data_IF_649098093033
#
_entry.id   IF_649098093033
#
_cell.length_a   1.000
_cell.length_b   1.000
_cell.length_c   1.000
_cell.angle_alpha   90.00
_cell.angle_beta   90.00
_cell.angle_gamma   90.00
#
_symmetry.space_group_name_H-M   'P 1'
#
loop_
_entity.id
_entity.type
_entity.pdbx_description
1 polymer ?
#
# COMPACT_ATOMS: atom_id res chain seq x y z
N UNK A 1 25.09 10.94 -19.38
CA UNK A 1 24.87 11.60 -18.67
C UNK A 1 23.66 12.63 -18.87
N UNK A 2 22.44 11.84 -17.65
CA UNK A 2 21.58 13.36 -17.78
C UNK A 2 21.97 14.21 -16.90
N UNK A 3 21.00 15.59 -17.14
CA UNK A 3 21.62 16.81 -16.83
C UNK A 3 21.01 16.56 -15.04
N UNK A 4 21.79 16.93 -14.69
CA UNK A 4 21.46 17.53 -13.20
C UNK A 4 20.60 18.23 -13.14
N UNK A 5 19.06 17.94 -13.12
CA UNK A 5 17.79 18.65 -12.77
C UNK A 5 17.90 19.76 -11.54
N UNK A 6 17.57 20.87 -11.43
CA UNK A 6 17.58 21.07 -10.55
C UNK A 6 16.07 20.83 -9.35
N UNK A 7 15.92 21.03 -7.99
CA UNK A 7 14.98 21.00 -7.39
C UNK A 7 13.63 20.96 -7.51
N UNK A 8 13.45 22.18 -8.22
CA UNK A 8 12.18 22.51 -9.13
C UNK A 8 11.79 21.35 -10.37
N UNK A 9 13.21 21.53 -11.12
CA UNK A 9 12.40 20.54 -12.57
C UNK A 9 12.37 19.02 -12.06
N UNK A 10 13.25 18.88 -11.20
CA UNK A 10 12.49 17.46 -10.68
C UNK A 10 11.25 17.25 -10.03
N UNK A 11 11.06 18.63 -9.19
CA UNK A 11 9.21 18.39 -8.66
C UNK A 11 8.56 18.57 -9.58
N UNK A 12 8.77 19.61 -10.64
CA UNK A 12 7.85 19.63 -11.85
C UNK A 12 7.69 18.04 -13.03
N UNK A 13 8.98 17.62 -12.90
CA UNK A 13 8.92 16.05 -13.55
C UNK A 13 7.71 15.08 -13.03
N UNK A 14 8.10 14.83 -11.61
CA UNK A 14 7.43 14.29 -10.52
C UNK A 14 5.55 14.64 -10.54
N UNK A 15 5.77 16.19 -10.58
CA UNK A 15 4.36 16.37 -10.18
C UNK A 15 3.32 16.11 -11.76
N UNK A 16 3.94 16.07 -12.94
CA UNK A 16 3.48 15.81 -14.25
C UNK A 16 2.82 14.57 -14.90
N UNK A 17 3.40 13.27 -13.89
CA UNK A 17 2.85 12.04 -13.80
C UNK A 17 1.61 12.03 -13.87
N UNK A 18 0.90 11.11 -14.38
CA UNK A 18 -0.71 10.94 -14.26
C UNK A 18 -0.79 9.95 -12.74
N UNK A 19 -2.21 10.75 -11.75
CA UNK A 19 -1.96 10.67 -10.57
C UNK A 19 -3.64 9.28 -10.84
N UNK A 20 -3.17 8.19 -11.30
CA UNK A 20 -4.34 7.41 -11.41
C UNK A 20 -4.57 6.85 -10.28
N UNK A 21 -5.84 5.93 -9.52
CA UNK A 21 -5.72 5.34 -8.33
C UNK A 21 -5.57 4.10 -9.05
N UNK A 22 -5.10 3.01 -7.60
CA UNK A 22 -4.56 1.78 -8.08
C UNK A 22 -5.89 1.46 -8.12
N UNK A 23 -7.15 0.96 -8.19
CA UNK A 23 -8.29 0.53 -8.29
C UNK A 23 -8.65 0.85 -10.14
N UNK A 24 -8.57 1.86 -10.21
CA UNK A 24 -8.93 2.53 -11.46
C UNK A 24 -7.89 2.08 -12.26
N UNK A 25 -6.73 1.40 -12.45
CA UNK A 25 -5.96 1.13 -13.57
C UNK A 25 -6.05 -0.51 -13.57
N UNK A 26 -6.65 -0.89 -12.41
CA UNK A 26 -7.30 -2.47 -12.82
C UNK A 26 -8.65 -2.42 -12.83
N UNK A 27 -9.39 -1.60 -13.30
CA UNK A 27 -10.93 -1.43 -13.92
C UNK A 27 -11.94 -1.42 -12.68
N UNK A 28 -11.33 -0.71 -11.75
CA UNK A 28 -12.54 -0.83 -10.42
C UNK A 28 -12.32 1.00 -10.34
N UNK A 29 -13.36 1.67 -10.72
CA UNK A 29 -13.62 3.14 -10.04
C UNK A 29 -14.82 3.02 -9.64
N UNK A 30 -15.20 2.73 -8.35
CA UNK A 30 -16.38 2.98 -7.73
C UNK A 30 -16.80 3.89 -6.75
N UNK A 31 -17.79 4.58 -6.93
CA UNK A 31 -18.40 5.71 -6.20
C UNK A 31 -18.39 5.49 -4.55
N UNK A 32 -18.15 6.57 -3.87
CA UNK A 32 -17.56 6.09 -2.44
C UNK A 32 -19.39 5.49 -2.17
N UNK A 33 -19.50 5.10 -1.12
CA UNK A 33 -20.37 4.49 -0.15
C UNK A 33 -20.55 4.53 1.26
N UNK A 34 -18.93 4.96 1.72
CA UNK A 34 -19.34 5.49 3.21
C UNK A 34 -17.93 6.60 3.46
N UNK A 35 -18.87 7.85 3.60
CA UNK A 35 -17.91 9.27 3.65
C UNK A 35 -17.30 9.06 4.70
N UNK A 36 -17.26 8.12 6.34
CA UNK A 36 -17.03 8.40 7.45
C UNK A 36 -15.18 7.44 7.10
N UNK A 37 -15.60 6.21 6.52
CA UNK A 37 -14.34 5.44 6.16
C UNK A 37 -13.08 6.46 5.45
N UNK A 38 -13.98 7.14 4.24
CA UNK A 38 -13.09 8.22 3.42
C UNK A 38 -12.48 8.80 4.26
N UNK A 39 -12.67 9.91 5.10
CA UNK A 39 -12.38 10.89 6.25
C UNK A 39 -11.53 10.27 7.11
N UNK A 40 -11.68 9.15 7.87
CA UNK A 40 -10.64 8.26 8.57
C UNK A 40 -9.54 8.04 8.05
N UNK A 41 -9.35 7.26 6.74
CA UNK A 41 -8.31 7.39 6.44
C UNK A 41 -7.54 7.80 5.70
N UNK A 42 -8.10 9.60 4.99
CA UNK A 42 -7.52 10.37 4.74
C UNK A 42 -6.48 11.43 6.12
N UNK A 43 -7.30 11.20 7.46
CA UNK A 43 -6.87 11.80 8.96
C UNK A 43 -5.88 11.04 8.97
N UNK A 44 -5.58 9.50 8.97
CA UNK A 44 -4.38 8.54 8.83
C UNK A 44 -3.33 8.66 8.06
N UNK A 45 -3.41 9.56 7.05
CA UNK A 45 -2.35 9.40 6.05
C UNK A 45 -2.18 10.96 6.40
N UNK A 46 -2.84 11.52 6.75
CA UNK A 46 -2.58 12.98 6.95
C UNK A 46 -1.62 12.87 8.21
N UNK A 47 -1.75 12.04 9.38
CA UNK A 47 -1.06 12.22 10.61
C UNK A 47 0.44 11.83 10.61
N UNK A 48 0.60 11.11 9.44
CA UNK A 48 1.71 10.16 9.31
C UNK A 48 2.79 11.25 8.62
N UNK A 49 2.06 12.40 7.23
CA UNK A 49 2.57 13.14 6.56
C UNK A 49 2.89 14.23 7.74
N UNK A 50 2.38 14.99 8.86
CA UNK A 50 2.46 15.30 10.15
C UNK A 50 3.70 14.96 10.57
N UNK A 51 3.97 13.55 11.41
CA UNK A 51 5.23 13.37 11.30
C UNK A 51 6.09 13.72 11.09
N UNK A 52 6.08 13.55 9.64
CA UNK A 52 7.27 13.54 8.68
C UNK A 52 7.46 15.41 8.61
N UNK A 53 6.49 15.85 8.39
CA UNK A 53 6.19 17.22 8.45
C UNK A 53 6.73 18.01 9.60
N UNK A 54 6.78 17.24 10.83
CA UNK A 54 7.54 17.78 11.99
C UNK A 54 9.02 17.48 12.29
N UNK A 55 9.53 16.31 12.03
CA UNK A 55 10.45 15.75 11.73
C UNK A 55 11.86 16.69 10.90
N UNK A 56 10.87 17.12 9.78
CA UNK A 56 11.44 18.06 8.85
C UNK A 56 11.47 19.47 8.81
N UNK A 57 10.77 19.75 10.10
CA UNK A 57 10.46 21.20 10.78
C UNK A 57 9.71 21.96 9.79
N UNK A 58 8.47 21.42 8.88
CA UNK A 58 7.86 22.20 7.78
C UNK A 58 6.49 22.31 8.34
N UNK A 59 6.18 21.59 9.45
CA UNK A 59 4.60 21.21 10.30
C UNK A 59 4.48 22.28 10.07
N UNK A 60 4.69 23.92 10.65
CA UNK A 60 4.24 25.19 10.87
C UNK A 60 4.33 26.20 10.04
N UNK A 61 4.70 25.23 8.87
CA UNK A 61 4.43 26.39 7.54
C UNK A 61 3.04 26.56 7.16
N UNK A 62 2.67 27.89 6.39
CA UNK A 62 1.40 27.91 6.18
C UNK A 62 0.99 27.43 4.63
N UNK A 63 2.34 27.13 4.02
CA UNK A 63 1.52 26.27 3.00
C UNK A 63 1.60 24.60 3.17
N UNK A 64 1.82 24.17 3.88
CA UNK A 64 1.63 22.82 4.51
C UNK A 64 0.32 22.83 5.14
N UNK A 65 0.22 23.86 6.03
CA UNK A 65 -1.19 23.93 7.04
C UNK A 65 -2.50 24.06 5.67
N UNK A 66 -2.46 25.12 5.24
CA UNK A 66 -3.16 25.16 3.90
C UNK A 66 -3.36 23.72 2.53
N UNK A 67 -2.24 23.13 2.55
CA UNK A 67 -2.68 21.68 1.66
C UNK A 67 -3.17 21.42 2.68
N UNK A 68 -2.35 20.50 3.75
CA UNK A 68 -3.41 19.64 4.93
C UNK A 68 -5.29 20.39 4.77
N UNK A 69 -5.33 21.19 4.82
CA UNK A 69 -6.73 21.98 4.88
C UNK A 69 -7.62 21.54 4.15
N UNK A 70 -7.12 21.93 2.66
CA UNK A 70 -7.07 21.53 1.77
C UNK A 70 -7.88 19.89 1.46
N UNK A 71 -6.77 19.25 1.66
CA UNK A 71 -6.68 17.42 1.19
C UNK A 71 -8.03 16.97 2.38
N UNK A 72 -8.37 17.32 3.64
CA UNK A 72 -9.19 17.32 4.75
C UNK A 72 -10.18 17.71 4.04
N UNK A 73 -10.65 18.97 3.74
CA UNK A 73 -11.92 20.13 3.03
C UNK A 73 -12.33 18.62 2.04
N UNK A 74 -11.37 18.48 1.09
CA UNK A 74 -11.71 17.51 0.19
C UNK A 74 -12.47 16.32 0.48
N UNK A 75 -12.10 15.58 1.10
CA UNK A 75 -12.40 14.17 1.83
C UNK A 75 -13.61 14.26 2.54
N UNK A 76 -14.18 15.49 3.19
CA UNK A 76 -15.17 15.72 3.81
C UNK A 76 -16.48 16.21 2.66
N UNK A 77 -15.65 16.34 1.79
CA UNK A 77 -16.76 16.98 0.78
C UNK A 77 -17.17 16.28 -0.26
N UNK A 78 -16.32 15.02 -0.06
CA UNK A 78 -17.38 13.76 -1.05
C UNK A 78 -18.87 13.17 -0.62
N UNK A 79 -19.41 13.30 -1.84
CA UNK A 79 -20.58 12.59 -2.03
C UNK A 79 -20.84 11.06 -1.88
N UNK A 80 -21.85 10.57 -1.67
CA UNK A 80 -22.10 9.43 -1.82
C UNK A 80 -22.05 9.12 -3.74
N UNK A 81 -21.13 8.20 -4.26
CA UNK A 81 -21.03 7.78 -5.23
C UNK A 81 -20.09 8.78 -6.43
N UNK A 82 -19.10 9.81 -5.54
CA UNK A 82 -18.49 10.19 -6.27
C UNK A 82 -16.84 9.46 -6.33
N UNK A 83 -15.79 9.64 -6.86
CA UNK A 83 -14.95 9.10 -6.63
C UNK A 83 -13.65 9.87 -5.95
N UNK A 84 -12.88 8.53 -5.36
CA UNK A 84 -12.01 9.18 -4.29
C UNK A 84 -10.51 9.63 -5.15
N UNK A 85 -10.74 9.48 -6.60
CA UNK A 85 -9.69 9.85 -7.71
C UNK A 85 -9.03 11.21 -7.33
N UNK A 86 -9.62 12.31 -7.16
CA UNK A 86 -9.18 13.94 -7.01
C UNK A 86 -8.20 13.76 -5.98
N UNK A 87 -9.05 13.02 -4.79
CA UNK A 87 -8.51 13.48 -3.28
C UNK A 87 -6.97 12.47 -3.68
N UNK A 88 -7.04 11.28 -3.96
CA UNK A 88 -5.56 10.47 -4.20
C UNK A 88 -4.75 10.92 -4.73
N UNK A 89 -5.39 11.90 -6.25
CA UNK A 89 -3.82 12.95 -6.47
C UNK A 89 -3.48 13.49 -6.29
N UNK A 90 -4.71 14.36 -4.80
CA UNK A 90 -3.86 15.63 -4.41
C UNK A 90 -2.89 15.22 -3.08
N UNK A 91 -3.26 13.83 -2.12
CA UNK A 91 -2.48 13.21 -1.14
C UNK A 91 -1.13 12.94 -2.07
N UNK A 92 -0.81 11.97 -3.27
CA UNK A 92 0.02 12.29 -4.23
C UNK A 92 1.10 13.36 -4.39
N UNK A 93 0.56 14.38 -4.60
CA UNK A 93 1.26 15.81 -4.65
C UNK A 93 1.41 16.02 -3.58
N UNK A 94 0.60 16.19 -2.52
CA UNK A 94 1.23 16.95 -1.25
C UNK A 94 2.54 15.94 -0.69
N UNK A 95 2.20 14.30 -0.64
CA UNK A 95 3.30 13.98 -0.42
C UNK A 95 4.85 14.02 -1.13
N UNK A 96 4.48 14.37 -2.34
CA UNK A 96 5.72 14.94 -3.36
C UNK A 96 6.40 15.82 -2.91
N UNK A 97 5.26 17.10 -2.61
CA UNK A 97 5.93 18.44 -2.46
C UNK A 97 6.76 18.23 -0.77
N UNK A 98 6.02 17.54 0.04
CA UNK A 98 6.73 17.22 1.38
C UNK A 98 7.93 16.84 1.25
N UNK A 99 8.67 16.13 0.30
CA UNK A 99 9.94 15.01 -0.32
C UNK A 99 10.73 16.21 -0.57
N UNK A 100 10.06 17.45 -1.08
CA UNK A 100 11.29 18.26 -2.03
C UNK A 100 11.13 19.90 -0.74
N UNK A 101 10.53 19.58 0.05
CA UNK A 101 10.42 20.51 1.31
C UNK A 101 11.85 21.22 1.87
N UNK A 102 12.17 19.84 1.85
CA UNK A 102 13.92 20.03 2.88
C UNK A 102 15.03 20.88 1.84
N UNK A 103 14.69 20.41 0.41
CA UNK A 103 15.46 21.46 -0.41
C UNK A 103 15.43 22.88 -0.95
N UNK A 104 14.03 23.19 0.05
CA UNK A 104 13.72 24.70 -0.50
C UNK A 104 13.54 25.24 0.46
N UNK A 105 13.45 24.75 1.99
CA UNK A 105 13.70 25.51 3.31
C UNK A 105 14.90 25.67 4.04
N UNK A 106 15.45 24.75 3.78
CA UNK A 106 17.12 24.77 4.42
C UNK A 106 18.49 24.72 3.22
N UNK A 107 17.70 25.66 2.06
CA UNK A 107 19.49 25.59 1.10
C UNK A 107 20.42 26.53 1.79
N UNK A 108 21.43 25.55 1.69
CA UNK A 108 22.66 25.80 2.57
C UNK A 108 22.71 25.64 3.96
N UNK A 109 21.54 25.39 4.73
CA UNK A 109 21.71 24.86 6.29
C UNK A 109 22.16 24.03 6.70
N UNK A 110 23.36 23.25 7.08
CA UNK A 110 24.39 22.08 6.77
C UNK A 110 23.39 21.06 8.27
N UNK A 111 22.66 21.49 8.96
CA UNK A 111 22.60 21.15 10.00
C UNK A 111 20.71 20.44 9.43
N UNK A 112 20.32 21.02 9.11
CA UNK A 112 18.92 20.40 8.91
C UNK A 112 18.93 19.68 7.55
N UNK A 113 19.52 19.95 6.96
CA UNK A 113 19.97 19.01 5.90
C UNK A 113 20.65 17.53 6.27
N UNK A 114 21.64 17.62 7.12
CA UNK A 114 21.40 16.50 7.99
C UNK A 114 20.68 15.27 8.68
N UNK A 115 20.19 16.33 9.19
CA UNK A 115 18.96 15.49 10.14
C UNK A 115 17.95 15.20 8.84
N UNK A 116 17.59 15.73 7.91
CA UNK A 116 16.52 15.12 6.62
C UNK A 116 17.29 14.00 5.91
N UNK A 117 18.65 14.04 6.00
CA UNK A 117 19.68 12.73 5.14
C UNK A 117 19.34 11.86 6.40
N UNK A 118 19.77 11.70 7.88
CA UNK A 118 19.57 10.91 8.52
C UNK A 118 18.21 10.33 8.68
N UNK A 119 17.17 11.02 8.76
CA UNK A 119 15.81 10.50 8.69
C UNK A 119 14.99 10.05 7.37
N UNK A 120 15.95 10.06 5.85
CA UNK A 120 15.96 9.21 5.03
C UNK A 120 16.53 8.04 5.24
N UNK A 121 17.83 7.91 5.71
CA UNK A 121 18.20 6.34 5.93
C UNK A 121 17.70 5.73 6.82
N UNK A 122 17.18 6.15 8.16
CA UNK A 122 16.72 5.28 8.86
C UNK A 122 14.88 4.65 8.99
N UNK A 123 14.50 5.67 7.82
CA UNK A 123 12.85 5.32 7.46
C UNK A 123 12.90 3.94 6.31
N UNK A 124 14.60 4.04 5.48
CA UNK A 124 14.59 3.24 4.61
C UNK A 124 15.27 1.82 4.78
N UNK A 125 15.97 2.07 6.25
CA UNK A 125 16.58 0.76 6.58
C UNK A 125 16.18 -0.24 6.80
N UNK A 126 14.61 -0.50 7.21
CA UNK A 126 13.82 -1.85 7.07
C UNK A 126 14.20 -2.45 5.97
N UNK A 127 14.06 -1.94 4.71
CA UNK A 127 14.76 -2.76 3.16
C UNK A 127 15.85 -3.15 2.84
N UNK A 128 16.36 -2.10 4.05
CA UNK A 128 18.17 -2.46 3.68
C UNK A 128 18.79 -3.28 3.00
N UNK A 129 17.92 -4.91 2.73
CA UNK A 129 18.46 -5.73 2.30
C UNK A 129 18.12 -5.72 0.46
N UNK A 130 17.14 -4.97 0.15
CA UNK A 130 16.76 -4.83 -1.33
C UNK A 130 18.00 -3.78 -1.67
N UNK A 131 18.98 -4.62 -2.72
CA UNK A 131 20.51 -4.45 -3.46
C UNK A 131 20.13 -2.80 -4.25
N UNK A 132 18.55 -2.36 -4.58
CA UNK A 132 18.36 -0.74 -4.79
C UNK A 132 18.06 0.09 -3.94
N UNK A 133 17.42 -0.47 -3.26
CA UNK A 133 17.50 0.85 -1.86
C UNK A 133 18.50 0.62 -1.45
N UNK A 134 19.73 -0.39 -1.13
CA UNK A 134 20.79 -0.24 -0.54
C UNK A 134 21.68 0.99 -1.58
N UNK A 135 21.76 0.46 -2.94
CA UNK A 135 22.54 1.54 -3.57
C UNK A 135 22.22 2.92 -3.66
N UNK A 136 20.57 3.03 -3.08
CA UNK A 136 19.89 4.50 -3.21
C UNK A 136 20.52 5.38 -1.81
N UNK A 137 20.83 4.44 -1.17
CA UNK A 137 20.91 4.93 0.17
C UNK A 137 22.51 4.69 0.45
N UNK A 138 23.37 4.01 0.07
CA UNK A 138 25.05 3.74 -0.08
C UNK A 138 25.60 5.88 -0.74
N UNK A 139 24.94 6.37 -1.46
CA UNK A 139 25.25 7.45 -1.51
C UNK A 139 24.98 8.58 -0.27
N UNK A 140 23.60 8.29 0.71
CA UNK A 140 23.70 9.05 1.71
C UNK A 140 24.99 8.57 2.97
N UNK A 141 25.23 7.10 2.91
CA UNK A 141 26.06 6.86 3.78
C UNK A 141 28.10 6.97 3.34
N UNK A 142 28.17 7.01 2.47
CA UNK A 142 29.42 6.44 2.04
C UNK A 142 30.19 7.66 1.67
N UNK A 143 29.83 9.12 2.57
CA UNK A 143 30.93 9.83 2.78
C UNK A 143 31.74 10.26 3.92
N UNK A 144 32.34 9.31 4.48
CA UNK A 144 32.96 8.42 5.53
C UNK A 144 34.56 8.78 5.70
N UNK A 145 34.54 10.46 5.58
CA UNK A 145 36.37 11.24 5.47
C UNK A 145 36.10 12.71 6.53
N UNK A 146 35.19 13.27 5.92
CA UNK A 146 34.54 14.86 6.18
C UNK A 146 33.35 15.01 6.35
N UNK A 147 33.41 15.68 7.40
CA UNK A 147 32.00 16.15 7.60
C UNK A 147 31.31 16.73 6.41
N UNK A 148 30.13 16.23 5.85
CA UNK A 148 29.73 16.94 4.37
C UNK A 148 29.24 18.45 5.07
N UNK A 149 29.92 18.94 3.34
CA UNK A 149 28.67 20.24 3.44
C UNK A 149 27.52 20.39 3.19
N UNK A 150 26.70 21.62 3.14
CA UNK A 150 25.21 21.31 2.94
C UNK A 150 24.91 21.32 1.45
N UNK A 151 26.17 21.43 0.65
CA UNK A 151 25.93 21.07 -1.09
C UNK A 151 26.04 19.75 -1.07
N UNK A 152 27.14 18.94 -0.35
CA UNK A 152 26.66 17.89 0.01
C UNK A 152 25.68 16.55 -0.10
N UNK A 153 25.43 17.35 0.82
CA UNK A 153 23.57 17.17 1.45
C UNK A 153 22.68 17.08 0.71
N UNK A 154 22.51 18.43 0.00
CA UNK A 154 21.32 18.72 -0.94
C UNK A 154 21.50 18.04 -2.18
N UNK A 155 22.81 17.44 -2.66
CA UNK A 155 23.19 16.44 -3.81
C UNK A 155 22.87 15.09 -3.43
N UNK A 156 22.60 14.78 -2.32
CA UNK A 156 22.54 13.21 -1.25
C UNK A 156 20.93 13.47 -1.48
N UNK A 157 20.41 14.30 -1.04
CA UNK A 157 19.01 14.07 -1.02
C UNK A 157 18.49 14.50 -2.65
N UNK A 158 19.07 14.81 -3.06
CA UNK A 158 18.19 15.19 -4.51
C UNK A 158 18.38 13.78 -5.56
N UNK A 159 19.89 12.98 -4.81
CA UNK A 159 19.85 11.87 -5.79
C UNK A 159 18.71 10.39 -5.43
N UNK A 160 18.52 10.96 -3.63
CA UNK A 160 17.78 10.26 -3.23
C UNK A 160 16.50 10.51 -3.95
N UNK A 161 16.14 11.27 -3.78
CA UNK A 161 14.56 12.05 -4.51
C UNK A 161 14.12 11.44 -5.65
N UNK A 162 15.18 11.01 -6.93
CA UNK A 162 15.05 10.71 -7.91
C UNK A 162 14.99 9.16 -8.09
N UNK A 163 15.33 8.25 -6.67
CA UNK A 163 15.14 7.05 -6.92
C UNK A 163 13.60 7.03 -6.56
N UNK A 164 13.09 7.69 -5.98
CA UNK A 164 11.56 7.60 -5.05
C UNK A 164 10.15 7.15 -6.33
N UNK A 165 10.31 7.54 -7.43
CA UNK A 165 9.11 7.61 -7.88
C UNK A 165 9.31 6.33 -8.37
N UNK A 166 10.52 5.66 -8.97
CA UNK A 166 10.47 4.44 -9.55
C UNK A 166 10.22 3.34 -8.42
N UNK A 167 10.96 3.47 -7.04
CA UNK A 167 10.87 2.83 -6.19
C UNK A 167 9.01 2.46 -5.41
N UNK A 168 8.22 4.18 -5.56
CA UNK A 168 6.71 3.69 -5.51
C UNK A 168 6.54 2.82 -6.50
N UNK A 169 6.64 3.12 -7.77
CA UNK A 169 6.10 2.87 -9.40
C UNK A 169 5.82 1.04 -8.97
N UNK A 170 7.37 0.52 -8.85
CA UNK A 170 7.27 -1.08 -8.81
C UNK A 170 6.52 -1.49 -7.47
N UNK A 171 6.24 -0.67 -5.97
CA UNK A 171 5.97 -1.07 -5.00
C UNK A 171 3.98 -1.17 -5.38
N UNK A 172 3.89 0.04 -6.54
CA UNK A 172 1.91 -0.06 -6.28
C UNK A 172 1.70 -0.54 -7.36
N UNK A 173 2.72 -1.17 -8.46
CA UNK A 173 2.82 -2.49 -9.76
C UNK A 173 2.58 -3.78 -8.64
N UNK A 174 3.23 -4.51 -7.83
CA UNK A 174 3.19 -5.09 -7.29
C UNK A 174 1.69 -5.26 -6.08
N UNK A 175 1.81 -4.58 -5.36
CA UNK A 175 0.36 -4.68 -4.88
C UNK A 175 -0.84 -4.30 -5.78
N UNK A 176 -0.67 -3.64 -6.65
CA UNK A 176 -1.68 -4.01 -7.80
C UNK A 176 -2.00 -5.07 -8.35
N UNK A 177 -0.64 -6.19 -8.28
CA UNK A 177 -1.67 -7.45 -8.31
C UNK A 177 -2.42 -7.96 -7.09
N UNK A 178 -1.89 -7.65 -6.32
CA UNK A 178 -2.48 -8.27 -5.16
C UNK A 178 -4.16 -7.85 -5.20
N UNK A 179 -4.33 -6.60 -5.78
CA UNK A 179 -5.60 -6.05 -5.48
C UNK A 179 -5.99 -6.34 -6.69
N UNK A 180 -5.66 -6.87 -7.94
CA UNK A 180 -6.14 -6.89 -8.71
C UNK A 180 -6.85 -8.93 -8.71
N UNK A 181 -6.23 -9.57 -7.38
CA UNK A 181 -6.65 -10.77 -7.77
C UNK A 181 -7.74 -10.22 -6.47
N UNK A 182 -7.79 -9.72 -4.97
CA UNK A 182 -8.84 -9.55 -4.79
C UNK A 182 -10.07 -9.43 -5.78
N UNK A 183 -9.69 -8.16 -6.30
CA UNK A 183 -10.57 -7.28 -6.97
C UNK A 183 -11.23 -8.62 -7.85
N UNK A 184 -11.04 -9.36 -8.79
CA UNK A 184 -11.30 -10.65 -9.43
C UNK A 184 -12.06 -11.48 -9.00
N UNK A 185 -11.79 -12.01 -7.48
CA UNK A 185 -12.56 -12.41 -6.72
C UNK A 185 -13.78 -12.20 -6.35
N UNK A 186 -13.75 -10.74 -5.57
CA UNK A 186 -15.45 -9.99 -5.56
C UNK A 186 -15.88 -9.71 -6.39
N UNK A 187 -15.40 -9.69 -7.56
CA UNK A 187 -16.25 -9.85 -9.17
C UNK A 187 -17.05 -11.09 -9.36
N UNK A 188 -15.90 -12.36 -9.34
CA UNK A 188 -16.55 -13.49 -9.72
C UNK A 188 -17.31 -14.31 -8.69
N UNK A 189 -17.58 -13.62 -7.24
CA UNK A 189 -18.08 -14.38 -6.15
C UNK A 189 -19.32 -13.28 -5.96
N UNK A 190 -19.53 -12.04 -7.07
CA UNK A 190 -20.57 -11.30 -6.65
C UNK A 190 -20.78 -10.76 -5.64
N UNK A 191 -19.43 -9.86 -5.08
CA UNK A 191 -19.28 -8.57 -4.16
C UNK A 191 -18.88 -7.21 -4.66
N UNK A 192 -17.96 -7.38 -5.87
CA UNK A 192 -17.75 -5.54 -6.75
C UNK A 192 -19.04 -4.60 -5.76
N UNK A 193 -19.90 -4.71 -5.79
CA UNK A 193 -20.99 -4.09 -5.04
C UNK A 193 -20.94 -3.80 -3.02
N UNK A 194 -20.45 -4.48 -2.77
CA UNK A 194 -20.40 -5.13 -1.51
C UNK A 194 -20.57 -3.36 -0.95
N UNK A 195 -20.96 -3.20 0.09
CA UNK A 195 -20.40 -1.80 0.80
C UNK A 195 -18.79 -1.42 1.80
N UNK A 196 -19.20 -2.69 2.65
CA UNK A 196 -17.63 -3.32 2.94
C UNK A 196 -16.43 -3.31 2.01
N UNK A 197 -16.52 -4.22 0.80
CA UNK A 197 -15.17 -4.19 -0.17
C UNK A 197 -15.15 -2.92 -0.97
N UNK A 198 -15.79 -2.77 -1.16
CA UNK A 198 -16.00 -0.91 -2.07
C UNK A 198 -15.50 -0.39 -0.93
N UNK A 199 -15.67 -0.07 0.06
CA UNK A 199 -14.95 1.11 1.01
C UNK A 199 -13.80 0.29 1.41
N UNK A 200 -13.16 -0.66 1.58
CA UNK A 200 -12.11 -1.40 1.68
C UNK A 200 -11.32 -0.75 0.55
N UNK A 201 -11.26 -0.64 -0.81
CA UNK A 201 -10.58 -0.59 -1.63
C UNK A 201 -10.70 0.97 -1.61
N UNK A 202 -11.70 1.65 -1.51
CA UNK A 202 -11.54 3.37 -1.49
C UNK A 202 -10.52 3.52 -0.67
N UNK A 203 -10.42 2.88 0.62
CA UNK A 203 -9.63 3.37 1.90
C UNK A 203 -8.02 2.95 1.43
N UNK A 204 -8.16 2.24 0.72
CA UNK A 204 -6.57 1.59 0.23
C UNK A 204 -6.28 2.49 -1.50
N UNK A 205 -6.89 2.81 -1.82
CA UNK A 205 -6.46 4.01 -2.81
C UNK A 205 -5.87 5.03 -2.23
N UNK A 206 -6.62 5.49 -0.93
CA UNK A 206 -6.16 6.48 -0.23
C UNK A 206 -5.12 6.32 0.79
N UNK A 207 -4.71 5.15 0.97
CA UNK A 207 -3.72 5.08 2.18
C UNK A 207 -2.42 4.84 0.92
N UNK A 208 -2.51 4.05 -0.39
CA UNK A 208 -1.22 4.08 -1.41
C UNK A 208 -1.16 5.18 -1.72
N UNK A 209 -1.94 6.12 -2.04
CA UNK A 209 -1.49 7.92 -2.38
C UNK A 209 -0.78 8.31 -1.63
N UNK A 210 -0.71 8.11 -0.43
CA UNK A 210 0.44 8.72 0.38
C UNK A 210 1.52 8.09 0.85
N UNK A 211 1.51 6.71 0.02
CA UNK A 211 2.39 5.90 0.38
C UNK A 211 4.08 6.25 -0.83
N UNK A 212 5.19 6.14 0.70
CA UNK A 212 6.64 6.47 -0.09
C UNK A 212 7.91 5.74 0.42
N UNK A 213 7.56 4.90 1.18
CA UNK A 213 8.18 4.09 2.24
C UNK A 213 8.14 3.10 2.43
N UNK A 214 9.21 1.63 2.92
CA UNK A 214 8.69 0.56 2.89
C UNK A 214 7.85 0.17 3.85
N UNK A 215 7.93 0.71 5.12
CA UNK A 215 7.18 0.47 6.01
C UNK A 215 5.69 1.07 5.58
N UNK A 216 5.51 1.85 5.32
CA UNK A 216 3.66 2.35 4.73
C UNK A 216 3.44 1.19 3.47
N UNK A 217 4.55 0.72 2.82
CA UNK A 217 3.75 -0.09 1.93
C UNK A 217 4.01 -1.54 2.52
N UNK A 218 4.57 -2.13 3.41
CA UNK A 218 4.81 -2.98 4.73
C UNK A 218 2.62 -2.64 5.17
N UNK A 219 2.63 -2.10 5.78
CA UNK A 219 1.02 -1.32 6.65
C UNK A 219 0.07 -1.36 5.51
N UNK A 220 0.66 -1.08 4.37
CA UNK A 220 -0.61 -1.74 3.06
C UNK A 220 -0.68 -3.33 2.91
N UNK A 221 0.54 -3.93 3.33
CA UNK A 221 0.65 -5.50 2.87
C UNK A 221 -0.43 -5.98 3.76
N UNK A 222 0.01 -5.33 4.97
CA UNK A 222 -1.24 -6.16 6.26
C UNK A 222 -2.44 -5.88 6.40
N UNK A 223 -2.64 -5.00 5.64
CA UNK A 223 -4.20 -4.29 5.75
C UNK A 223 -5.11 -5.29 4.54
N UNK A 224 -4.03 -5.46 3.53
CA UNK A 224 -4.87 -6.50 2.46
C UNK A 224 -4.68 -7.89 3.22
N UNK A 225 -3.68 -8.13 3.95
CA UNK A 225 -3.86 -9.60 4.45
C UNK A 225 -4.73 -9.54 5.45
N UNK A 226 -5.23 -8.65 6.77
CA UNK A 226 -6.18 -8.42 7.43
C UNK A 226 -7.73 -8.45 6.67
N UNK A 227 -7.89 -8.06 5.72
CA UNK A 227 -8.92 -7.76 5.09
C UNK A 227 -9.37 -9.01 4.13
N UNK A 228 -8.41 -10.23 3.68
CA UNK A 228 -9.04 -11.23 2.77
C UNK A 228 -9.90 -12.07 4.19
N UNK A 229 -9.57 -12.11 5.24
CA UNK A 229 -10.76 -12.72 6.19
C UNK A 229 -12.22 -12.38 5.97
N UNK A 230 -12.52 -10.63 5.90
CA UNK A 230 -13.97 -10.46 5.40
C UNK A 230 -14.25 -11.08 4.21
N UNK A 231 -13.75 -10.92 3.22
CA UNK A 231 -13.73 -11.42 2.15
C UNK A 231 -14.33 -13.16 1.99
N UNK A 232 -13.47 -13.49 2.58
CA UNK A 232 -13.44 -15.47 2.74
C UNK A 232 -15.34 -15.04 3.83
N UNK A 233 -15.69 -14.60 4.52
CA UNK A 233 -16.52 -14.65 5.72
C UNK A 233 -17.61 -14.29 4.54
N UNK A 234 -17.94 -13.15 4.19
CA UNK A 234 -18.55 -12.57 2.96
C UNK A 234 -19.09 -13.38 1.68
N UNK A 235 -18.26 -14.41 1.33
CA UNK A 235 -18.26 -15.44 0.33
C UNK A 235 -18.87 -16.48 0.77
N UNK A 236 -18.78 -16.95 2.18
CA UNK A 236 -19.44 -18.40 3.09
C UNK A 236 -20.66 -17.63 3.10
N UNK A 237 -20.94 -16.34 3.88
CA UNK A 237 -22.28 -15.66 4.13
C UNK A 237 -23.26 -15.74 3.14
N UNK A 238 -22.96 -15.21 2.00
CA UNK A 238 -23.74 -14.60 1.25
C UNK A 238 -23.54 -15.28 -0.71
N UNK A 239 -22.53 -16.21 -0.71
CA UNK A 239 -22.41 -16.44 -2.54
C UNK A 239 -23.27 -17.77 -2.40
N UNK A 240 -24.14 -17.92 -3.67
CA UNK A 240 -24.66 -19.55 -4.22
C UNK A 240 -23.76 -20.21 -3.59
N UNK A 241 -24.15 -21.66 -3.76
CA UNK A 241 -23.55 -22.59 -2.83
C UNK A 241 -22.71 -23.28 -4.08
N UNK A 242 -22.97 -23.01 -5.45
CA UNK A 242 -22.19 -23.22 -6.59
C UNK A 242 -20.50 -22.82 -6.66
N UNK A 243 -21.34 -21.23 -6.19
CA UNK A 243 -19.59 -20.45 -6.14
C UNK A 243 -18.57 -20.76 -4.88
N UNK A 244 -19.93 -20.83 -3.33
CA UNK A 244 -19.02 -21.48 -2.64
C UNK A 244 -18.55 -22.46 -2.43
N UNK A 245 -18.83 -23.56 -3.63
CA UNK A 245 -18.24 -25.08 -4.08
C UNK A 245 -16.61 -24.42 -4.57
N UNK A 246 -16.62 -23.62 -5.81
CA UNK A 246 -15.76 -23.17 -6.52
C UNK A 246 -14.60 -22.77 -5.85
N UNK A 247 -15.21 -21.75 -4.84
CA UNK A 247 -13.97 -21.01 -3.80
C UNK A 247 -13.37 -21.90 -3.18
N UNK A 248 -14.07 -22.78 -2.52
CA UNK A 248 -13.55 -24.00 -1.53
C UNK A 248 -12.63 -25.29 -2.58
N UNK A 249 -13.03 -25.33 -3.63
CA UNK A 249 -11.74 -25.83 -4.26
C UNK A 249 -10.69 -25.46 -4.78
N UNK A 250 -10.58 -24.32 -4.83
CA UNK A 250 -9.33 -22.70 -5.35
C UNK A 250 -8.83 -22.72 -4.17
N UNK A 251 -9.41 -22.75 -2.97
CA UNK A 251 -8.75 -22.73 -1.77
C UNK A 251 -7.41 -23.64 -1.29
N UNK A 252 -8.48 -24.66 -1.55
CA UNK A 252 -7.78 -26.26 -1.63
C UNK A 252 -6.89 -26.63 -2.34
N UNK A 253 -6.94 -26.17 -3.52
CA UNK A 253 -5.67 -26.58 -4.66
C UNK A 253 -4.68 -25.60 -4.43
N UNK A 254 -4.19 -24.52 -3.81
CA UNK A 254 -3.68 -23.59 -4.00
C UNK A 254 -2.98 -23.69 -2.57
N UNK A 255 -2.89 -24.42 -1.67
CA UNK A 255 -2.67 -25.12 -0.20
C UNK A 255 -2.19 -26.15 -0.80
N UNK A 256 -2.83 -27.16 -1.84
CA UNK A 256 -2.21 -28.59 -2.19
C UNK A 256 -0.85 -27.63 -3.08
N UNK A 257 -1.48 -27.01 -3.74
CA UNK A 257 0.12 -26.61 -4.53
C UNK A 257 1.38 -25.96 -4.17
N UNK A 258 0.94 -24.68 -2.99
CA UNK A 258 1.77 -24.50 -1.36
C UNK A 258 2.70 -25.98 -0.91
N UNK A 259 2.06 -27.44 -0.44
CA UNK A 259 2.28 -28.70 -0.67
C UNK A 259 3.41 -29.46 -1.93
N UNK A 260 2.87 -28.85 -2.53
CA UNK A 260 4.34 -29.32 -3.43
C UNK A 260 5.50 -29.15 -4.09
N UNK A 261 5.27 -27.20 -3.57
CA UNK A 261 6.64 -26.13 -3.97
C UNK A 261 7.30 -26.24 -2.13
N UNK A 262 6.91 -27.62 -1.60
CA UNK A 262 7.53 -27.93 -0.32
C UNK A 262 7.60 -27.47 0.93
N UNK A 263 6.07 -26.77 1.29
CA UNK A 263 5.07 -26.60 2.59
C UNK A 263 4.85 -27.56 3.53
N UNK A 264 5.52 -27.82 4.70
CA UNK A 264 4.49 -28.62 5.38
C UNK A 264 4.03 -27.90 6.26
N UNK A 265 2.58 -28.71 6.33
CA UNK A 265 1.55 -28.08 7.65
C UNK A 265 1.71 -29.21 8.63
N UNK A 266 2.59 -30.60 8.59
CA UNK A 266 2.44 -31.39 9.26
C UNK A 266 0.87 -32.41 8.92
N UNK A 267 1.44 -33.34 9.71
CA UNK A 267 0.63 -34.99 9.51
C UNK A 267 -1.15 -34.46 9.89
N UNK A 268 -1.76 -33.85 10.64
CA UNK A 268 -2.69 -34.04 10.81
C UNK A 268 -3.47 -32.71 10.23
N UNK A 269 -2.91 -31.82 9.90
CA UNK A 269 -3.51 -30.76 8.60
C UNK A 269 -3.58 -31.36 7.08
N UNK A 270 -2.46 -32.30 7.13
CA UNK A 270 -2.74 -32.99 5.38
C UNK A 270 -3.99 -33.59 5.33
N UNK A 271 -4.20 -34.69 6.58
CA UNK A 271 -5.39 -35.49 6.83
C UNK A 271 -6.64 -34.93 6.35
N UNK A 272 -6.76 -33.67 7.21
CA UNK A 272 -7.80 -32.70 7.08
C UNK A 272 -7.95 -31.95 5.71
N UNK A 273 -6.90 -31.64 4.95
CA UNK A 273 -7.17 -31.22 3.76
C UNK A 273 -7.55 -32.48 2.57
N UNK A 274 -6.84 -33.72 2.74
CA UNK A 274 -7.39 -34.85 1.82
C UNK A 274 -8.72 -34.93 2.11
N UNK A 275 -9.17 -35.06 3.92
CA UNK A 275 -10.53 -35.36 3.75
C UNK A 275 -11.65 -34.51 3.47
N UNK A 276 -11.34 -32.96 3.88
CA UNK A 276 -12.20 -32.20 2.94
C UNK A 276 -11.83 -31.85 1.28
N UNK A 277 -11.07 -32.36 0.89
CA UNK A 277 -11.16 -32.43 -1.00
C UNK A 277 -11.81 -33.90 -0.98
N UNK A 278 -11.98 -34.77 -0.38
CA UNK A 278 -12.48 -35.99 -0.90
C UNK A 278 -14.20 -35.34 -0.08
N UNK A 279 -14.35 -34.93 0.06
CA UNK A 279 -16.08 -34.66 0.52
C UNK A 279 -16.51 -34.02 -0.77
N UNK A 280 -15.60 -32.49 -1.14
CA UNK A 280 -15.80 -31.89 -2.29
C UNK A 280 -16.01 -32.65 -3.50
N UNK A 281 -15.45 -33.39 -3.68
CA UNK A 281 -15.01 -34.52 -4.48
C UNK A 281 -17.16 -35.61 -4.89
N UNK A 282 -17.41 -35.32 -3.60
CA UNK A 282 -18.66 -36.07 -3.53
C UNK A 282 -19.75 -35.66 -3.48
N UNK A 283 -19.90 -34.01 -4.00
CA UNK A 283 -20.96 -33.31 -4.17
C UNK A 283 -20.79 -31.83 -3.44
N UNK A 284 -22.14 -30.59 -4.10
CA UNK A 284 -22.51 -29.92 -3.00
C UNK A 284 -23.22 -29.96 -1.53
N UNK A 285 -21.89 -29.33 -0.79
CA UNK A 285 -22.12 -29.28 0.66
C UNK A 285 -23.10 -28.36 1.29
N UNK A 286 -23.78 -28.39 2.16
CA UNK A 286 -24.39 -27.62 3.29
C UNK A 286 -23.46 -26.24 3.50
N UNK A 287 -24.12 -25.01 3.72
CA UNK A 287 -23.07 -23.82 3.42
C UNK A 287 -22.52 -23.49 4.71
N UNK A 288 -23.06 -24.18 5.81
CA UNK A 288 -21.94 -24.51 7.31
C UNK A 288 -20.84 -25.48 7.36
N UNK A 289 -20.84 -26.63 6.45
CA UNK A 289 -19.68 -27.82 6.15
C UNK A 289 -18.62 -26.80 5.05
N UNK A 290 -19.03 -25.55 4.03
CA UNK A 290 -18.14 -25.08 3.20
C UNK A 290 -17.39 -24.03 4.85
N UNK A 291 -18.20 -23.40 5.81
CA UNK A 291 -17.38 -22.54 6.82
C UNK A 291 -16.62 -23.72 7.51
N UNK A 292 -16.65 -24.76 8.05
CA UNK A 292 -15.60 -25.36 9.01
C UNK A 292 -14.43 -26.16 7.72
N UNK A 293 -14.35 -26.26 6.51
CA UNK A 293 -14.03 -26.35 5.79
C UNK A 293 -13.03 -25.32 5.52
N UNK A 294 -13.30 -24.05 5.43
CA UNK A 294 -12.36 -22.94 5.24
C UNK A 294 -11.76 -22.68 6.25
N UNK A 295 -12.34 -22.63 7.49
CA UNK A 295 -12.05 -22.07 8.68
C UNK A 295 -10.31 -23.12 9.07
N UNK A 296 -10.98 -24.48 8.93
CA UNK A 296 -10.16 -25.32 9.10
C UNK A 296 -8.63 -25.27 8.22
N UNK A 297 -8.94 -24.90 7.47
CA UNK A 297 -7.91 -24.24 6.46
C UNK A 297 -6.89 -23.23 6.84
N UNK A 298 -7.70 -22.21 7.02
CA UNK A 298 -7.11 -20.78 7.78
C UNK A 298 -6.46 -21.12 9.20
N UNK A 299 -6.85 -22.40 9.57
CA UNK A 299 -6.27 -22.76 11.01
C UNK A 299 -4.97 -23.53 10.53
N UNK A 300 -4.44 -23.80 9.63
CA UNK A 300 -2.94 -24.57 9.14
C UNK A 300 -1.77 -23.60 9.35
N UNK A 301 -1.33 -24.36 10.01
CA UNK A 301 0.25 -23.27 10.29
C UNK A 301 1.29 -24.45 9.40
N UNK A 302 2.41 -23.38 8.71
CA UNK A 302 4.19 -23.94 8.41
C UNK A 302 3.91 -24.25 9.40
N UNK A 303 4.89 -25.47 9.74
CA UNK A 303 5.70 -26.40 10.51
C UNK A 303 6.98 -25.60 9.96
N UNK A 304 7.78 -25.40 10.31
CA UNK A 304 8.92 -25.10 10.51
C UNK A 304 10.33 -25.98 10.56
#
# INVERSE_FOLDING_TARGET
MEPLLTGLALEKDMMAAPKETVSKKYGWDCGVVNRQAIVDATVSVLERMDELAALIDVRDNELYEADRARILSLATSLELGDTVAELSARLTEFRMRLMFAPLKFYEGNREMLKLVAENIVDSYDVASEDPVIETALQGLREQTSEEPTAEDYEKMIKSFIRFVPKFRESNVMMLGQLIQSMHREAEVFGFSTDPEIVTFFQQLDIVVAGAIRPDEFMAITEMLNDFEPTITSRVVELAPLETLHQFTVNVIAGVQQARQEGMSFGAEADEKLDKASDELNHGMLEREQYRMILRGIRELHVQA
#
